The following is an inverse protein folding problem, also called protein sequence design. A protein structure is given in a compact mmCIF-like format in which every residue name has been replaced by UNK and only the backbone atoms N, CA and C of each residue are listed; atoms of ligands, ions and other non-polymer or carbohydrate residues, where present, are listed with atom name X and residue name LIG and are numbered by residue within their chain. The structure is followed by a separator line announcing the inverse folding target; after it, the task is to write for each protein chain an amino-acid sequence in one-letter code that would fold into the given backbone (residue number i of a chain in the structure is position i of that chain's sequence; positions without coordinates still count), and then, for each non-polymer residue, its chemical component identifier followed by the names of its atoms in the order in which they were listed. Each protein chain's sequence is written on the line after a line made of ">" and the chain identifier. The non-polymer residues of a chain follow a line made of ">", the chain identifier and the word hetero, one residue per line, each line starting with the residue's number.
data_IF_807423888748
#
_entry.id   IF_807423888748
#
_cell.length_a   1.000
_cell.length_b   1.000
_cell.length_c   1.000
_cell.angle_alpha   90.00
_cell.angle_beta   90.00
_cell.angle_gamma   90.00
#
_symmetry.space_group_name_H-M   'P 1'
#
loop_
_entity.id
_entity.type
_entity.pdbx_description
1 polymer ?
#
# COMPACT_ATOMS: atom_id res chain seq x y z
N UNK A 1 -22.06 -2.79 18.41
CA UNK A 1 -20.71 -3.06 17.60
C UNK A 1 -19.92 -4.25 18.75
N UNK A 2 -20.08 -5.07 18.70
CA UNK A 2 -18.72 -5.22 19.94
C UNK A 2 -17.55 -6.00 18.88
N UNK A 3 -16.35 -4.67 19.82
CA UNK A 3 -15.31 -5.15 19.31
C UNK A 3 -14.43 -6.78 19.29
N UNK A 4 -14.18 -7.31 18.76
CA UNK A 4 -14.04 -8.47 18.75
C UNK A 4 -12.71 -8.47 19.21
N UNK A 5 -12.38 -9.26 20.72
CA UNK A 5 -11.06 -9.18 21.04
C UNK A 5 -10.33 -10.02 20.70
N UNK A 6 -9.58 -9.29 20.22
CA UNK A 6 -7.84 -9.74 19.46
C UNK A 6 -7.58 -10.50 20.60
N UNK A 7 -7.16 -11.99 20.26
CA UNK A 7 -6.19 -12.25 21.56
C UNK A 7 -5.13 -11.74 21.84
N UNK A 8 -4.71 -12.10 22.83
CA UNK A 8 -3.83 -11.18 23.87
C UNK A 8 -2.68 -11.64 22.89
N UNK A 9 -2.00 -10.44 22.13
CA UNK A 9 -0.70 -10.65 21.15
C UNK A 9 0.85 -10.45 21.66
N UNK A 10 1.25 -11.55 22.10
CA UNK A 10 3.09 -10.89 22.39
C UNK A 10 3.66 -10.33 21.66
N UNK A 11 3.37 -8.84 21.63
CA UNK A 11 4.38 -7.81 21.12
C UNK A 11 5.68 -8.15 20.74
N UNK A 12 6.56 -8.74 19.89
CA UNK A 12 8.27 -9.03 20.04
C UNK A 12 9.00 -8.07 19.30
N UNK A 13 9.94 -7.72 20.02
CA UNK A 13 10.99 -6.76 19.41
C UNK A 13 11.77 -7.01 18.23
N UNK A 14 11.41 -8.34 18.05
CA UNK A 14 11.85 -9.36 16.32
C UNK A 14 11.05 -8.48 15.28
N UNK A 15 9.46 -8.30 15.44
CA UNK A 15 8.90 -7.89 14.61
C UNK A 15 9.16 -6.86 13.81
N UNK A 16 9.48 -5.72 14.99
CA UNK A 16 10.22 -4.17 14.47
C UNK A 16 11.26 -4.53 13.57
N UNK A 17 12.47 -5.82 13.38
CA UNK A 17 13.43 -5.81 12.97
C UNK A 17 12.85 -6.26 11.22
N UNK A 18 11.93 -7.18 11.48
CA UNK A 18 11.14 -7.38 10.16
C UNK A 18 10.03 -6.55 9.44
N UNK A 19 9.85 -5.41 10.28
CA UNK A 19 9.17 -4.12 9.61
C UNK A 19 10.45 -3.59 8.73
N UNK A 20 11.19 -3.04 9.54
CA UNK A 20 12.45 -2.40 8.97
C UNK A 20 13.03 -3.24 7.78
N UNK A 21 13.25 -4.55 7.86
CA UNK A 21 13.90 -5.09 6.49
C UNK A 21 12.89 -5.14 5.33
N UNK A 22 11.58 -5.13 5.72
CA UNK A 22 10.44 -4.85 4.79
C UNK A 22 10.68 -3.61 4.06
N UNK A 23 10.55 -3.28 4.99
CA UNK A 23 10.33 -1.33 4.37
C UNK A 23 11.69 -1.18 3.35
N UNK A 24 12.90 -1.56 3.97
CA UNK A 24 13.75 -1.35 3.11
C UNK A 24 13.77 -2.42 1.78
N UNK A 25 13.15 -3.22 1.64
CA UNK A 25 12.97 -4.56 0.51
C UNK A 25 12.22 -3.73 -0.35
N UNK A 26 10.90 -2.81 0.09
CA UNK A 26 10.48 -2.23 -0.97
C UNK A 26 10.65 -1.53 -1.44
N UNK A 27 12.00 -0.58 -1.57
CA UNK A 27 12.41 0.45 -1.93
C UNK A 27 13.41 -0.19 -2.72
N UNK A 28 14.11 -1.48 -3.09
CA UNK A 28 15.39 -2.02 -3.69
C UNK A 28 14.63 -3.12 -4.53
N UNK A 29 13.21 -3.82 -4.40
CA UNK A 29 12.82 -4.10 -5.44
C UNK A 29 12.14 -3.55 -6.74
N UNK A 30 11.95 -2.40 -6.37
CA UNK A 30 11.69 -1.37 -7.66
C UNK A 30 12.74 -0.78 -8.54
N UNK A 31 13.73 -1.05 -8.33
CA UNK A 31 15.55 -0.52 -8.79
C UNK A 31 15.42 -1.50 -10.25
N UNK A 32 15.31 -2.53 -10.37
CA UNK A 32 15.47 -3.33 -11.26
C UNK A 32 14.62 -2.68 -12.26
N UNK A 33 13.30 -2.48 -12.23
CA UNK A 33 12.88 -1.39 -13.78
C UNK A 33 13.19 -0.38 -14.09
N UNK A 34 14.36 0.26 -13.58
CA UNK A 34 15.41 1.29 -14.10
C UNK A 34 16.10 0.89 -15.06
N UNK A 35 16.70 -0.44 -15.32
CA UNK A 35 17.43 -1.02 -16.27
C UNK A 35 16.77 -1.82 -17.51
N UNK A 36 15.01 -1.58 -17.81
CA UNK A 36 14.35 -2.05 -18.81
C UNK A 36 14.11 -1.09 -19.95
N UNK A 37 15.11 -0.08 -20.00
CA UNK A 37 15.10 0.89 -20.76
C UNK A 37 15.67 0.50 -21.73
N UNK A 38 16.50 -0.69 -21.83
CA UNK A 38 17.70 -1.25 -22.86
C UNK A 38 16.94 -1.41 -24.00
N UNK A 39 17.19 -1.55 -25.32
CA UNK A 39 16.93 -2.38 -26.44
C UNK A 39 17.16 -3.90 -26.12
N UNK A 40 17.95 -4.22 -25.57
CA UNK A 40 18.56 -5.40 -25.49
C UNK A 40 17.71 -6.75 -25.14
N UNK A 41 16.96 -7.44 -25.93
CA UNK A 41 15.85 -8.37 -25.20
C UNK A 41 16.57 -9.19 -23.63
N UNK A 42 17.57 -9.65 -23.66
CA UNK A 42 18.56 -10.34 -22.81
C UNK A 42 18.63 -9.67 -21.68
N UNK A 43 18.46 -8.33 -21.80
CA UNK A 43 18.70 -8.12 -20.37
C UNK A 43 17.23 -7.44 -19.82
N UNK A 44 16.72 -7.03 -20.76
CA UNK A 44 15.11 -6.95 -20.20
C UNK A 44 14.54 -8.29 -19.69
N UNK A 45 15.00 -9.49 -20.26
CA UNK A 45 14.37 -10.65 -19.63
C UNK A 45 14.75 -10.99 -18.56
N UNK A 46 16.50 -10.96 -18.03
CA UNK A 46 17.07 -10.67 -17.07
C UNK A 46 16.79 -9.71 -15.89
N UNK A 47 16.14 -8.56 -16.05
CA UNK A 47 15.99 -7.55 -15.10
C UNK A 47 14.21 -7.57 -14.87
N UNK A 48 13.59 -8.11 -15.63
CA UNK A 48 12.09 -8.49 -15.68
C UNK A 48 11.76 -9.35 -14.57
N UNK A 49 12.91 -10.78 -14.83
CA UNK A 49 12.70 -11.63 -13.63
C UNK A 49 13.38 -11.20 -12.78
N UNK A 50 14.52 -10.76 -12.65
CA UNK A 50 14.72 -10.18 -10.89
C UNK A 50 13.59 -9.19 -10.62
N UNK A 51 13.21 -8.63 -11.28
CA UNK A 51 12.29 -7.85 -10.54
C UNK A 51 10.94 -8.50 -10.45
N UNK A 52 10.40 -9.65 -10.88
CA UNK A 52 9.47 -10.03 -10.42
C UNK A 52 9.59 -11.09 -9.36
N UNK A 53 10.69 -11.74 -9.41
CA UNK A 53 11.24 -12.67 -8.59
C UNK A 53 11.62 -11.91 -6.51
N UNK A 54 12.25 -10.46 -6.89
CA UNK A 54 11.68 -10.08 -5.88
C UNK A 54 10.68 -9.50 -5.38
N UNK A 55 9.90 -9.14 -6.40
CA UNK A 55 8.49 -8.68 -5.53
C UNK A 55 7.61 -10.41 -5.11
N UNK A 56 8.07 -11.37 -5.69
CA UNK A 56 6.76 -12.35 -5.07
C UNK A 56 8.30 -13.10 -4.00
N UNK A 57 9.47 -13.09 -3.89
CA UNK A 57 9.90 -13.57 -2.71
C UNK A 57 9.80 -12.39 -1.26
N UNK A 58 9.59 -11.15 -1.74
CA UNK A 58 9.05 -10.31 -0.51
C UNK A 58 7.50 -10.26 0.10
N UNK A 59 6.84 -10.76 -0.98
CA UNK A 59 5.36 -11.04 -0.62
C UNK A 59 5.40 -12.52 0.18
N UNK A 60 6.08 -13.51 -0.03
CA UNK A 60 6.33 -14.91 0.39
C UNK A 60 6.78 -14.51 1.84
N UNK A 61 8.27 -13.68 1.88
CA UNK A 61 8.57 -13.12 2.76
C UNK A 61 7.36 -12.43 4.11
N UNK A 62 6.69 -11.90 3.40
CA UNK A 62 5.96 -10.71 4.31
C UNK A 62 4.71 -11.52 4.71
N UNK A 63 4.31 -12.47 3.96
CA UNK A 63 3.11 -13.23 4.50
C UNK A 63 3.61 -14.32 5.43
N UNK A 64 5.17 -14.66 5.11
CA UNK A 64 5.58 -15.56 6.41
C UNK A 64 5.53 -14.88 7.19
N UNK A 65 6.59 -13.81 7.68
CA UNK A 65 6.08 -13.27 9.11
C UNK A 65 4.84 -12.94 9.58
N UNK A 66 3.84 -12.27 8.62
CA UNK A 66 2.38 -11.85 9.11
C UNK A 66 1.78 -13.44 9.79
N UNK A 67 1.70 -14.92 9.10
CA UNK A 67 1.52 -15.86 9.31
C UNK A 67 1.87 -16.52 10.46
N UNK A 68 3.21 -15.98 11.35
CA UNK A 68 3.43 -16.30 13.12
C UNK A 68 3.00 -15.17 13.35
N UNK A 69 2.36 -14.20 13.00
CA UNK A 69 1.89 -13.26 14.08
C UNK A 69 0.16 -13.73 14.22
N UNK A 70 -0.29 -13.46 13.04
CA UNK A 70 -1.75 -14.16 12.90
C UNK A 70 -1.96 -15.25 11.81
N UNK A 71 -2.42 -16.33 12.74
CA UNK A 71 -2.54 -17.44 11.88
C UNK A 71 -4.18 -17.40 11.35
N UNK A 72 -4.28 -17.89 9.87
CA UNK A 72 -5.72 -17.87 9.34
C UNK A 72 -6.46 -16.58 8.66
N UNK A 73 -7.07 -16.90 7.88
CA UNK A 73 -7.54 -16.35 7.14
C UNK A 73 -9.18 -16.53 7.26
N UNK A 74 -9.98 -15.21 6.92
CA UNK A 74 -11.55 -15.69 7.40
C UNK A 74 -12.39 -14.93 6.26
N UNK A 75 -13.62 -15.31 6.20
CA UNK A 75 -14.79 -15.59 4.69
C UNK A 75 -15.15 -13.95 5.06
N UNK A 76 -14.83 -13.09 4.31
CA UNK A 76 -15.76 -11.54 4.27
C UNK A 76 -17.13 -11.75 4.41
N UNK A 77 -18.19 -10.75 5.30
CA UNK A 77 -19.04 -11.08 5.74
C UNK A 77 -19.73 -9.26 4.78
N UNK A 78 -21.25 -9.62 4.86
CA UNK A 78 -21.74 -8.41 4.02
C UNK A 78 -21.53 -7.23 4.92
N UNK A 79 -21.14 -7.38 6.40
CA UNK A 79 -20.80 -6.14 7.22
C UNK A 79 -19.45 -5.96 6.95
N UNK A 80 -18.54 -6.30 6.50
CA UNK A 80 -17.36 -6.08 5.97
C UNK A 80 -17.24 -5.44 4.92
N UNK A 81 -18.43 -5.52 4.07
CA UNK A 81 -18.27 -5.16 2.48
C UNK A 81 -18.76 -3.80 2.80
N UNK A 82 -19.82 -3.44 3.58
CA UNK A 82 -20.64 -2.26 3.83
C UNK A 82 -19.81 -1.25 4.69
N UNK A 83 -19.09 -1.70 5.60
CA UNK A 83 -17.63 -1.01 6.09
C UNK A 83 -16.52 -0.80 4.63
N UNK A 84 -16.02 -1.46 4.12
CA UNK A 84 -15.36 -1.49 3.35
C UNK A 84 -15.71 -0.10 2.10
N UNK A 85 -16.81 -0.37 1.61
CA UNK A 85 -18.09 0.41 0.51
C UNK A 85 -17.67 2.33 1.63
N UNK A 86 -18.17 2.26 2.80
CA UNK A 86 -17.93 3.56 3.28
C UNK A 86 -16.65 4.05 3.42
N UNK A 87 -15.72 3.26 3.99
CA UNK A 87 -14.67 3.55 3.97
C UNK A 87 -13.77 4.16 2.53
N UNK A 88 -14.02 3.71 1.62
CA UNK A 88 -13.63 3.90 0.19
C UNK A 88 -14.19 5.33 -0.39
N UNK A 89 -15.50 5.43 -0.39
CA UNK A 89 -16.10 6.62 -0.38
C UNK A 89 -15.60 7.71 0.44
N UNK A 90 -14.95 7.55 1.63
CA UNK A 90 -14.64 8.34 2.98
C UNK A 90 -13.12 9.04 2.45
N UNK A 91 -12.58 7.69 1.54
CA UNK A 91 -11.50 7.89 0.54
C UNK A 91 -11.21 8.79 -0.40
N UNK A 92 -12.25 8.75 -1.04
CA UNK A 92 -12.55 9.47 -2.58
C UNK A 92 -12.94 11.07 -2.16
N UNK A 93 -14.25 10.80 -1.20
CA UNK A 93 -14.46 12.52 -0.78
C UNK A 93 -13.21 12.88 -0.40
N UNK A 94 -12.24 12.49 0.64
CA UNK A 94 -11.04 13.50 1.30
C UNK A 94 -10.07 13.39 0.40
N UNK A 95 -9.97 12.57 -0.91
CA UNK A 95 -8.64 12.65 -1.85
C UNK A 95 -8.81 13.58 -2.71
N UNK A 96 -10.51 14.08 -3.08
CA UNK A 96 -11.01 14.85 -4.17
C UNK A 96 -10.78 16.69 -3.30
N UNK A 97 -10.65 16.64 -2.26
CA UNK A 97 -11.02 17.79 -0.93
C UNK A 97 -9.53 18.22 -1.34
N UNK A 98 -8.46 17.19 -1.03
CA UNK A 98 -7.11 17.62 -0.66
C UNK A 98 -6.60 17.83 -1.96
N UNK A 99 -6.74 17.03 -3.25
CA UNK A 99 -6.56 17.29 -4.43
C UNK A 99 -6.93 18.67 -4.54
N UNK A 100 -7.88 19.44 -4.45
CA UNK A 100 -8.09 20.61 -4.67
C UNK A 100 -7.74 22.23 -3.96
N UNK A 101 -7.20 21.19 -2.93
CA UNK A 101 -6.55 22.43 -1.80
C UNK A 101 -5.22 22.34 -2.19
N UNK A 102 -4.44 21.21 -3.02
CA UNK A 102 -3.11 20.96 -3.45
C UNK A 102 -3.08 22.03 -4.55
N UNK A 103 -3.90 22.29 -5.75
CA UNK A 103 -4.40 22.43 -7.05
C UNK A 103 -4.17 24.63 -6.49
N UNK A 104 -5.16 24.35 -5.06
CA UNK A 104 -5.56 26.10 -5.00
C UNK A 104 -4.44 26.51 -3.96
N UNK A 105 -3.87 25.93 -3.36
CA UNK A 105 -2.80 26.47 -2.41
C UNK A 105 -1.29 26.17 -2.58
N UNK A 106 -0.93 24.79 -3.48
CA UNK A 106 0.31 24.45 -3.48
C UNK A 106 0.71 24.66 -5.02
N UNK A 107 -0.78 24.87 -6.44
CA UNK A 107 -0.33 24.49 -7.44
C UNK A 107 0.05 23.30 -7.93
N UNK A 108 -0.13 22.64 -7.55
CA UNK A 108 0.02 21.09 -8.04
C UNK A 108 -1.20 20.30 -8.16
N UNK A 109 -1.66 19.38 -9.53
CA UNK A 109 -2.79 18.99 -9.88
C UNK A 109 -2.68 17.30 -9.95
N UNK A 110 -1.31 16.93 -9.33
CA UNK A 110 -1.17 15.66 -8.97
C UNK A 110 -0.15 15.74 -7.85
N UNK A 111 0.09 14.21 -7.17
CA UNK A 111 0.66 14.07 -5.82
C UNK A 111 2.24 13.84 -6.29
N UNK A 112 3.43 14.13 -5.61
CA UNK A 112 5.12 13.91 -6.50
C UNK A 112 5.00 12.47 -6.87
N UNK A 113 3.97 11.10 -5.76
CA UNK A 113 4.33 9.73 -6.00
C UNK A 113 3.79 9.18 -7.41
N UNK A 114 2.20 10.04 -7.97
CA UNK A 114 1.39 9.58 -9.24
C UNK A 114 2.33 10.05 -9.81
N UNK A 115 2.87 11.32 -10.09
CA UNK A 115 3.91 12.38 -11.11
C UNK A 115 4.97 10.97 -11.63
N UNK A 116 5.94 10.59 -10.19
CA UNK A 116 7.15 9.82 -10.59
C UNK A 116 6.61 8.39 -11.11
N UNK A 117 5.47 8.10 -11.03
CA UNK A 117 4.42 6.95 -11.98
C UNK A 117 4.16 7.33 -13.13
N UNK A 118 3.77 8.06 -13.32
CA UNK A 118 3.23 8.52 -14.48
C UNK A 118 4.99 8.64 -15.45
N UNK A 119 5.65 9.33 -15.35
CA UNK A 119 7.60 9.40 -15.44
C UNK A 119 7.49 8.01 -16.04
N UNK A 120 7.66 6.97 -14.97
CA UNK A 120 8.32 5.63 -15.33
C UNK A 120 7.54 4.94 -16.31
N UNK A 121 5.77 5.25 -16.27
CA UNK A 121 5.34 4.43 -17.42
C UNK A 121 5.43 5.00 -18.79
N UNK A 122 6.17 5.94 -19.00
CA UNK A 122 6.84 6.57 -20.59
C UNK A 122 7.68 6.10 -20.58
N UNK A 123 8.36 4.84 -19.78
CA UNK A 123 9.64 4.67 -20.16
C UNK A 123 9.97 3.08 -21.42
N UNK A 124 9.02 2.65 -21.19
CA UNK A 124 8.11 1.75 -22.68
C UNK A 124 7.44 0.62 -21.81
N UNK A 125 6.55 0.12 -23.06
CA UNK A 125 5.61 -1.65 -22.78
C UNK A 125 6.09 -2.03 -21.97
N UNK A 126 7.25 -2.64 -21.54
CA UNK A 126 7.59 -3.91 -20.83
C UNK A 126 6.98 -3.11 -19.31
N UNK A 127 7.90 -2.07 -18.72
CA UNK A 127 8.14 -1.27 -17.65
C UNK A 127 6.21 -0.83 -17.76
N UNK A 128 5.81 -0.74 -18.32
CA UNK A 128 4.28 -0.11 -18.03
C UNK A 128 3.51 -1.65 -17.76
N UNK A 129 3.41 -2.77 -18.39
CA UNK A 129 2.95 -3.56 -17.70
C UNK A 129 3.38 -4.12 -16.59
N UNK A 130 4.41 -3.73 -16.27
CA UNK A 130 5.74 -4.77 -15.16
C UNK A 130 4.80 -3.76 -13.91
N UNK A 131 4.82 -2.42 -14.33
CA UNK A 131 4.38 -1.65 -13.19
C UNK A 131 3.18 -1.60 -12.82
N UNK A 132 2.71 -1.56 -13.90
CA UNK A 132 0.59 -1.84 -13.74
C UNK A 132 0.40 -3.38 -12.67
N UNK A 133 0.85 -4.20 -13.44
CA UNK A 133 0.47 -5.67 -12.85
C UNK A 133 1.24 -5.31 -10.97
N UNK A 134 2.30 -5.49 -10.84
CA UNK A 134 2.70 -5.36 -9.77
C UNK A 134 2.52 -3.87 -8.94
N UNK A 135 2.34 -2.77 -9.23
CA UNK A 135 1.16 -1.74 -8.17
C UNK A 135 -0.19 -2.14 -8.22
N UNK A 136 -0.70 -2.92 -8.89
CA UNK A 136 -2.30 -3.47 -8.63
C UNK A 136 -2.46 -4.24 -7.93
N UNK A 137 -1.48 -5.43 -8.23
CA UNK A 137 -1.69 -6.75 -7.93
C UNK A 137 -0.98 -7.67 -6.84
N UNK A 138 0.29 -6.81 -6.49
CA UNK A 138 1.57 -7.11 -5.93
C UNK A 138 1.70 -6.26 -4.46
N UNK A 139 1.93 -4.85 -5.06
CA UNK A 139 2.15 -3.93 -4.17
C UNK A 139 0.93 -3.96 -2.48
N UNK A 140 0.10 -4.01 -3.09
CA UNK A 140 -1.50 -3.91 -2.24
C UNK A 140 -0.86 -4.83 -0.92
N UNK A 141 -0.72 -6.32 -1.22
CA UNK A 141 0.01 -7.70 -0.37
C UNK A 141 1.05 -7.10 0.59
N UNK A 142 2.01 -6.85 -0.25
CA UNK A 142 3.51 -6.43 0.81
C UNK A 142 2.85 -5.07 1.73
N UNK A 143 2.32 -3.98 1.26
CA UNK A 143 1.62 -2.62 1.62
C UNK A 143 1.09 -3.50 3.22
N UNK A 144 -0.24 -3.99 2.99
CA UNK A 144 -1.17 -4.29 3.63
C UNK A 144 -0.69 -5.19 4.88
N UNK A 145 0.43 -6.23 4.40
CA UNK A 145 1.76 -6.87 5.47
C UNK A 145 2.56 -6.61 6.83
N UNK A 146 3.14 -5.36 6.16
CA UNK A 146 3.59 -4.22 6.09
C UNK A 146 2.90 -3.57 7.71
N UNK A 147 2.18 -2.76 7.28
CA UNK A 147 1.17 -1.68 7.64
C UNK A 147 0.85 -2.36 8.70
N UNK A 148 -0.86 -3.18 8.33
CA UNK A 148 -1.64 -3.96 9.04
C UNK A 148 -1.66 -5.33 9.66
N UNK A 149 -0.43 -5.92 9.18
CA UNK A 149 -0.05 -7.67 9.52
C UNK A 149 0.78 -7.00 10.43
N UNK A 150 1.66 -6.22 10.59
CA UNK A 150 3.13 -6.35 11.13
C UNK A 150 3.55 -5.45 11.87
N UNK A 151 3.24 -4.00 11.28
CA UNK A 151 3.03 -2.88 12.53
C UNK A 151 1.77 -2.91 13.32
N UNK A 152 0.58 -2.71 12.89
CA UNK A 152 -0.55 -2.86 13.90
C UNK A 152 -0.88 -3.79 14.55
N UNK A 153 -0.57 -4.82 14.07
CA UNK A 153 -0.88 -5.91 14.90
C UNK A 153 0.44 -6.81 15.51
N UNK A 154 1.30 -7.29 15.01
CA UNK A 154 2.57 -7.17 15.42
C UNK A 154 4.03 -6.64 16.10
N UNK A 155 3.56 -5.17 15.99
CA UNK A 155 4.31 -4.57 16.76
C UNK A 155 3.50 -3.21 17.69
N UNK A 156 2.32 -2.72 17.84
CA UNK A 156 1.25 -1.99 18.21
C UNK A 156 0.23 -2.66 18.53
N UNK A 157 -0.04 -4.27 18.96
CA UNK A 157 -0.99 -4.85 19.25
C UNK A 157 -1.44 -4.46 20.56
N UNK A 158 -1.01 -4.50 21.39
CA UNK A 158 -1.08 -4.26 23.08
C UNK A 158 -1.54 -2.77 23.18
N UNK A 159 -1.59 -1.56 21.98
CA UNK A 159 -2.40 -0.49 22.01
C UNK A 159 -3.85 -0.68 21.89
N UNK A 160 -3.98 0.82 23.01
CA UNK A 160 -5.88 0.68 22.87
C UNK A 160 -6.44 1.13 20.84
N UNK A 161 -7.45 0.99 20.89
CA UNK A 161 -8.15 1.00 19.66
C UNK A 161 -7.44 1.89 18.22
N UNK A 162 -7.45 3.44 18.59
CA UNK A 162 -6.39 4.53 17.89
C UNK A 162 -5.68 4.59 17.96
N UNK A 163 -3.83 4.71 18.67
CA UNK A 163 -2.97 4.62 18.39
C UNK A 163 -2.55 3.73 16.79
N UNK A 164 -2.56 2.39 17.14
CA UNK A 164 -2.15 1.91 16.08
C UNK A 164 -3.14 2.13 14.39
N UNK A 165 -3.57 3.02 14.60
CA UNK A 165 -4.46 3.19 13.30
C UNK A 165 -3.87 4.47 12.52
N UNK A 166 -3.58 5.40 13.41
CA UNK A 166 -2.94 6.55 13.41
C UNK A 166 -1.36 6.66 13.05
N UNK A 167 -0.95 6.12 13.81
CA UNK A 167 0.62 5.06 13.74
C UNK A 167 0.79 4.50 12.06
N UNK A 168 -0.20 3.69 11.88
CA UNK A 168 -0.08 3.08 10.57
C UNK A 168 -0.84 4.04 9.28
N UNK A 169 -1.40 5.04 9.68
CA UNK A 169 -1.91 5.94 8.72
C UNK A 169 -0.35 6.94 8.50
N UNK A 170 0.12 7.44 9.49
CA UNK A 170 1.38 8.25 9.18
C UNK A 170 2.74 7.74 8.89
N UNK A 171 2.90 6.16 8.87
CA UNK A 171 4.03 5.06 8.68
C UNK A 171 3.30 5.01 6.92
N UNK A 172 2.18 5.06 6.48
CA UNK A 172 2.19 4.99 5.20
C UNK A 172 2.80 6.03 4.55
N UNK A 173 1.84 6.96 4.79
CA UNK A 173 2.24 8.50 4.23
C UNK A 173 4.06 8.81 4.04
N UNK A 174 4.73 8.55 5.06
CA UNK A 174 6.11 8.58 5.11
C UNK A 174 7.13 7.50 4.01
N UNK A 175 6.38 6.75 3.56
CA UNK A 175 7.38 5.66 2.27
C UNK A 175 6.70 6.39 1.07
N UNK A 176 5.85 6.83 1.01
CA UNK A 176 5.27 7.78 -0.12
C UNK A 176 5.71 9.02 -0.57
N UNK A 177 6.26 9.14 -2.10
CA UNK A 177 6.50 10.10 -2.57
C UNK A 177 5.50 11.79 -2.05
N UNK A 178 6.16 12.75 -1.29
CA UNK A 178 5.31 13.92 -1.39
C UNK A 178 5.77 14.93 -1.44
N UNK A 179 4.80 15.80 -1.46
CA UNK A 179 5.93 17.39 -2.05
C UNK A 179 5.01 18.53 -0.99
N UNK A 180 4.31 18.12 -0.98
CA UNK A 180 3.31 19.40 -0.24
C UNK A 180 2.62 18.48 1.01
N UNK A 181 2.08 19.25 2.00
CA UNK A 181 1.60 18.60 3.53
C UNK A 181 0.01 18.18 2.64
N UNK A 182 -0.69 18.49 1.52
CA UNK A 182 -2.16 18.11 1.38
C UNK A 182 -1.35 16.99 0.64
N UNK A 183 -0.82 16.33 -0.25
CA UNK A 183 -0.23 15.03 -0.99
C UNK A 183 -0.03 14.07 0.34
N UNK A 184 0.74 14.84 1.52
CA UNK A 184 1.07 13.85 2.34
C UNK A 184 -0.48 13.61 3.36
N UNK A 185 -1.34 14.17 3.67
CA UNK A 185 -2.64 13.98 4.12
C UNK A 185 -3.18 13.11 3.02
N UNK A 186 -2.95 13.08 2.05
CA UNK A 186 -4.10 12.02 1.23
C UNK A 186 -3.61 10.82 1.19
N UNK A 187 -2.10 10.34 1.82
CA UNK A 187 -1.86 8.86 1.87
C UNK A 187 -1.86 8.64 3.23
N UNK A 188 -2.08 9.91 4.17
CA UNK A 188 -2.12 9.51 5.61
C UNK A 188 -3.36 9.02 6.32
N UNK A 189 -4.58 9.63 5.07
CA UNK A 189 -5.93 9.58 5.31
C UNK A 189 -6.20 8.31 4.97
N UNK A 190 -5.87 8.26 3.77
CA UNK A 190 -6.22 6.53 3.18
C UNK A 190 -5.15 5.04 3.83
N UNK A 191 -4.18 5.80 4.27
CA UNK A 191 -3.85 4.58 5.21
C UNK A 191 -4.40 4.10 6.29
N UNK A 192 -4.75 5.87 7.40
CA UNK A 192 -5.62 5.43 8.64
C UNK A 192 -6.84 4.95 8.27
N UNK A 193 -7.45 5.04 7.07
CA UNK A 193 -8.93 4.60 6.76
C UNK A 193 -8.40 3.12 6.59
N UNK A 194 -7.76 2.42 5.74
CA UNK A 194 -7.41 0.69 5.69
C UNK A 194 -7.04 0.30 7.08
N UNK A 195 -6.34 1.13 8.01
CA UNK A 195 -5.89 0.84 9.21
C UNK A 195 -6.98 0.83 9.83
N UNK A 196 -8.14 1.52 9.89
CA UNK A 196 -9.54 1.36 10.77
C UNK A 196 -10.33 0.35 10.30
N UNK A 197 -10.36 -0.07 8.71
CA UNK A 197 -11.02 -0.94 8.34
C UNK A 197 -10.29 -2.32 8.81
N UNK A 198 -9.38 -2.30 8.40
CA UNK A 198 -8.65 -3.72 8.84
C UNK A 198 -8.68 -3.57 11.08
N UNK A 199 -8.62 -3.04 11.62
CA UNK A 199 -8.79 -2.86 12.69
C UNK A 199 -9.86 -3.40 13.46
N UNK A 200 -10.93 -3.03 12.77
CA UNK A 200 -13.34 -3.45 12.68
C UNK A 200 -13.06 -4.63 12.33
N UNK A 201 -12.72 -4.96 11.39
CA UNK A 201 -12.99 -6.09 10.39
C UNK A 201 -12.05 -7.65 11.40
N UNK A 202 -10.83 -7.54 11.50
CA UNK A 202 -9.65 -7.98 11.69
C UNK A 202 -9.94 -8.58 10.69
N UNK A 203 -9.35 -8.80 9.43
CA UNK A 203 -9.56 -9.22 8.11
C UNK A 203 -8.51 -8.31 7.38
N UNK A 204 -7.15 -8.85 6.72
CA UNK A 204 -6.53 -8.25 6.05
C UNK A 204 -7.10 -8.60 4.60
N UNK A 205 -7.66 -9.42 4.25
CA UNK A 205 -8.08 -9.02 2.60
C UNK A 205 -9.24 -7.59 2.09
N UNK A 206 -9.60 -7.61 3.71
CA UNK A 206 -10.50 -6.57 3.27
C UNK A 206 -9.96 -5.39 3.03
N UNK A 207 -8.63 -5.26 3.12
CA UNK A 207 -8.02 -3.87 2.97
C UNK A 207 -7.22 -4.16 1.47
N UNK A 208 -6.70 -5.21 1.73
CA UNK A 208 -5.47 -5.85 -0.11
C UNK A 208 -6.45 -5.59 -1.08
N UNK A 209 -7.66 -5.79 -0.92
CA UNK A 209 -9.39 -5.72 -2.00
C UNK A 209 -9.28 -4.53 -1.89
N UNK A 210 -9.41 -3.61 -1.02
CA UNK A 210 -9.62 -1.61 -1.12
C UNK A 210 -8.18 -1.28 -1.79
N UNK A 211 -7.36 -1.78 -1.19
CA UNK A 211 -5.79 -1.00 -1.83
C UNK A 211 -5.35 -1.46 -3.19
N UNK A 212 -5.99 -2.85 -4.00
CA UNK A 212 -5.50 -2.78 -4.72
C UNK A 212 -7.14 -2.23 -6.06
N UNK A 213 -7.92 -1.92 -5.99
CA UNK A 213 -8.82 -1.41 -5.67
C UNK A 213 -8.90 0.47 -6.14
N UNK A 214 -8.54 0.83 -5.23
CA UNK A 214 -7.78 2.06 -5.27
C UNK A 214 -6.69 2.37 -6.49
N UNK A 215 -5.79 1.36 -6.41
CA UNK A 215 -4.19 1.26 -7.30
C UNK A 215 -4.60 1.08 -8.96
N UNK A 216 -6.04 -0.11 -8.94
CA UNK A 216 -6.31 0.07 -10.10
C UNK A 216 -7.09 1.13 -10.37
N UNK A 217 -7.40 2.23 -10.14
CA UNK A 217 -8.60 3.51 -10.58
C UNK A 217 -7.52 4.60 -10.57
N UNK A 218 -6.26 4.40 -9.95
CA UNK A 218 -5.72 5.37 -10.31
C UNK A 218 -4.79 5.08 -11.24
N UNK A 219 -4.06 4.22 -11.25
CA UNK A 219 -3.25 3.19 -12.01
C UNK A 219 -4.14 3.79 -13.83
N UNK A 220 -5.58 2.89 -13.96
CA UNK A 220 -6.38 3.52 -15.35
C UNK A 220 -6.32 4.86 -15.55
N UNK A 221 -6.90 5.80 -14.50
CA UNK A 221 -6.22 7.27 -14.98
C UNK A 221 -5.35 7.79 -15.23
N UNK A 222 -3.97 7.38 -14.64
CA UNK A 222 -2.98 7.67 -15.08
C UNK A 222 -2.68 7.12 -16.87
N UNK A 223 -2.67 6.12 -16.97
CA UNK A 223 -2.85 5.47 -18.16
C UNK A 223 -3.91 6.30 -19.56
N UNK A 224 -4.83 6.50 -18.91
CA UNK A 224 -5.85 7.44 -20.03
C UNK A 224 -5.31 9.08 -19.72
N UNK A 225 -3.82 9.31 -19.20
CA UNK A 225 -3.51 10.86 -19.33
C UNK A 225 -4.27 11.78 -18.25
N UNK A 226 -4.92 10.92 -17.37
CA UNK A 226 -5.98 11.69 -16.18
C UNK A 226 -4.94 12.80 -15.20
N UNK A 227 -5.01 13.82 -14.60
CA UNK A 227 -3.99 13.95 -13.54
C UNK A 227 -4.94 13.17 -12.53
N UNK A 228 -3.90 12.88 -11.10
CA UNK A 228 -4.44 12.29 -9.94
C UNK A 228 -4.33 12.29 -8.76
#
# INVERSE_FOLDING_TARGET
>A
MTVVPQPQQRVSNQNWLWLIVLVILTGVIQRPLLHLTTTNVGQQVLWGGIYLLGFGGTVGLAAWVYHRIRPGWSRLTATDWGLMLKGYVFILVIEQLLTWLNRVGFHQVSTANNQAIADLLKQGVLVQILLSVTAICVSPFIEEFIFRGILMDGCLGGLSFWPPILISGVAFALVHANSTIASWLIYAVMGGTFAYIYRKTGKLQSTIILHGLNNLLAMGMLLWGLYV
#
